data_IF_087913691346
#
_entry.id   IF_087913691346
#
_cell.length_a   1.000
_cell.length_b   1.000
_cell.length_c   1.000
_cell.angle_alpha   90.00
_cell.angle_beta   90.00
_cell.angle_gamma   90.00
#
_symmetry.space_group_name_H-M   'P 1'
#
loop_
_entity.id
_entity.type
_entity.pdbx_description
1 polymer ?
#
# COMPACT_ATOMS: atom_id res chain seq x y z
N UNK A 1 1.32 -11.20 -15.83
CA UNK A 1 2.02 -10.75 -14.66
C UNK A 1 3.70 -10.76 -15.10
N UNK A 2 4.76 -9.18 -15.49
CA UNK A 2 5.28 -9.13 -15.86
C UNK A 2 6.34 -10.62 -15.11
N UNK A 3 7.73 -10.59 -15.93
CA UNK A 3 8.75 -11.50 -15.27
C UNK A 3 9.53 -11.00 -14.01
N UNK A 4 9.56 -9.96 -14.01
CA UNK A 4 10.39 -8.97 -13.29
C UNK A 4 9.94 -7.86 -12.84
N UNK A 5 9.76 -7.68 -11.10
CA UNK A 5 9.26 -6.43 -10.92
C UNK A 5 9.83 -5.83 -10.08
N UNK A 6 10.10 -5.00 -10.36
CA UNK A 6 11.26 -3.77 -9.26
C UNK A 6 10.49 -3.41 -8.01
N UNK A 7 11.59 -3.85 -6.29
CA UNK A 7 11.14 -3.51 -5.04
C UNK A 7 11.24 -2.40 -4.29
N UNK A 8 10.51 -1.92 -3.49
CA UNK A 8 10.76 -0.30 -2.69
C UNK A 8 11.52 -0.26 -2.34
N UNK A 9 12.02 -1.44 -1.15
CA UNK A 9 12.01 -1.51 0.29
C UNK A 9 13.46 -0.93 0.62
N UNK A 10 14.86 -0.68 -0.22
CA UNK A 10 15.81 0.08 -0.15
C UNK A 10 15.49 1.34 -0.15
N UNK A 11 14.50 1.81 -0.88
CA UNK A 11 13.85 3.26 -0.28
C UNK A 11 13.74 3.62 0.93
N UNK A 12 13.18 2.68 1.78
CA UNK A 12 12.87 3.04 3.20
C UNK A 12 13.46 2.48 4.58
N UNK A 13 14.84 2.00 3.80
CA UNK A 13 15.98 1.42 4.48
C UNK A 13 15.72 -0.01 5.32
N UNK A 14 14.90 -0.44 4.89
CA UNK A 14 14.22 -1.69 5.11
C UNK A 14 15.35 -2.53 5.00
N UNK A 15 16.29 -2.92 5.82
CA UNK A 15 16.64 -4.47 5.46
C UNK A 15 16.88 -5.25 7.19
N UNK A 16 16.35 -6.53 6.93
CA UNK A 16 16.42 -7.21 7.78
C UNK A 16 17.41 -8.39 8.30
N UNK A 17 18.41 -8.12 7.70
CA UNK A 17 20.13 -8.65 7.45
C UNK A 17 20.99 -8.06 8.10
N UNK A 18 21.12 -6.53 8.16
CA UNK A 18 22.31 -6.12 8.63
C UNK A 18 21.42 -4.56 8.64
N UNK A 19 22.05 -3.93 9.86
CA UNK A 19 21.46 -2.12 10.02
C UNK A 19 22.53 -1.35 9.31
N UNK A 20 23.57 -1.53 9.37
CA UNK A 20 24.91 -0.95 8.24
C UNK A 20 24.31 0.03 7.38
N UNK A 21 23.84 -1.62 6.38
CA UNK A 21 23.17 -1.48 5.39
C UNK A 21 21.69 -0.90 5.34
N UNK A 22 20.81 -0.64 5.86
CA UNK A 22 19.70 0.10 6.51
C UNK A 22 20.33 1.82 6.34
N UNK A 23 21.44 1.82 7.13
CA UNK A 23 21.68 3.38 7.70
C UNK A 23 22.32 3.96 6.28
N UNK A 24 23.09 3.24 5.54
CA UNK A 24 23.43 3.13 4.12
C UNK A 24 22.59 3.78 3.31
N UNK A 25 21.40 3.18 3.05
CA UNK A 25 19.79 3.30 2.24
C UNK A 25 19.61 4.56 2.54
N UNK A 26 19.42 4.63 4.16
CA UNK A 26 18.64 5.87 4.56
C UNK A 26 19.11 7.10 3.86
N UNK A 27 20.55 7.13 4.19
CA UNK A 27 21.40 8.23 3.67
C UNK A 27 21.40 8.37 2.11
N UNK A 28 20.98 7.47 1.33
CA UNK A 28 21.46 7.65 -0.11
C UNK A 28 20.07 7.53 -0.75
N UNK A 29 19.19 7.57 -0.05
CA UNK A 29 17.62 7.20 -0.49
C UNK A 29 16.43 8.51 0.42
N UNK A 30 17.70 9.41 1.02
CA UNK A 30 17.24 10.40 1.90
C UNK A 30 16.33 11.34 1.01
N UNK A 31 16.44 11.74 -0.56
CA UNK A 31 15.62 12.48 -1.47
C UNK A 31 14.64 12.02 -2.30
N UNK A 32 13.82 12.46 -2.93
CA UNK A 32 13.17 11.49 -3.54
C UNK A 32 13.81 11.81 -5.09
N UNK A 33 14.55 12.51 -5.05
CA UNK A 33 15.28 12.34 -6.63
C UNK A 33 16.23 11.35 -6.80
N UNK A 34 16.87 11.20 -5.64
CA UNK A 34 17.75 9.53 -5.32
C UNK A 34 16.75 8.43 -5.72
N UNK A 35 15.53 8.25 -5.48
CA UNK A 35 14.45 7.21 -5.49
C UNK A 35 14.05 7.22 -7.37
N UNK A 36 13.94 8.09 -7.96
CA UNK A 36 13.20 8.56 -9.01
C UNK A 36 14.41 8.17 -10.19
N UNK A 37 15.94 8.68 -9.54
CA UNK A 37 17.27 8.11 -10.72
C UNK A 37 17.19 6.21 -11.13
N UNK A 38 16.79 6.21 -9.49
CA UNK A 38 16.70 4.90 -9.12
C UNK A 38 15.50 3.83 -10.66
N UNK A 39 14.90 4.05 -10.32
CA UNK A 39 13.49 3.94 -10.77
C UNK A 39 13.58 4.26 -12.46
N UNK A 40 13.94 4.85 -13.10
CA UNK A 40 14.70 6.00 -14.54
C UNK A 40 15.95 4.97 -14.90
N UNK A 41 16.79 4.53 -14.09
CA UNK A 41 17.82 3.16 -14.54
C UNK A 41 16.93 1.91 -14.73
N UNK A 42 16.00 1.64 -13.82
CA UNK A 42 14.97 0.09 -13.89
C UNK A 42 14.27 0.37 -15.05
N UNK A 43 13.82 0.97 -15.85
CA UNK A 43 13.10 1.71 -16.97
C UNK A 43 13.91 1.34 -18.19
N UNK A 44 15.01 2.28 -17.98
CA UNK A 44 16.50 2.09 -19.13
C UNK A 44 16.97 0.84 -19.48
N UNK A 45 16.39 -0.08 -18.49
CA UNK A 45 16.97 -1.72 -18.61
C UNK A 45 15.78 -2.74 -18.88
N UNK A 46 15.16 -1.58 -19.13
CA UNK A 46 13.76 -2.78 -19.49
C UNK A 46 12.46 -3.30 -18.54
N UNK A 47 12.88 -2.53 -16.93
CA UNK A 47 11.77 -2.60 -15.68
C UNK A 47 10.81 -1.51 -16.08
N UNK A 48 9.80 -2.53 -16.40
CA UNK A 48 8.43 -1.11 -16.46
C UNK A 48 7.97 -1.35 -15.60
N UNK A 49 7.50 -2.01 -14.40
CA UNK A 49 6.71 -2.24 -13.13
C UNK A 49 7.32 -2.06 -11.63
N UNK A 50 6.89 -1.15 -11.29
CA UNK A 50 7.57 -1.33 -9.93
C UNK A 50 6.51 -1.35 -8.81
N UNK A 51 6.65 -2.34 -7.65
CA UNK A 51 6.02 -2.91 -6.39
C UNK A 51 6.15 -2.29 -5.44
N UNK A 52 5.49 -1.43 -4.44
CA UNK A 52 5.66 -0.51 -3.78
C UNK A 52 4.63 -0.81 -2.81
N UNK A 53 5.40 -0.81 -1.37
CA UNK A 53 4.19 -0.03 -0.34
C UNK A 53 3.46 1.43 -0.51
N UNK A 54 2.58 1.29 0.25
CA UNK A 54 2.16 2.80 0.65
C UNK A 54 2.45 3.73 1.57
N UNK A 55 3.97 3.83 1.24
CA UNK A 55 4.60 4.86 2.30
C UNK A 55 4.45 5.87 1.56
N UNK A 56 4.37 6.85 2.58
CA UNK A 56 3.65 8.46 2.31
C UNK A 56 4.69 9.27 1.49
N UNK A 57 5.83 8.88 1.20
CA UNK A 57 6.67 8.92 0.15
C UNK A 57 6.24 8.79 -1.05
N UNK A 58 5.63 8.06 -1.64
CA UNK A 58 5.18 6.90 -2.50
C UNK A 58 4.56 7.96 -3.56
N UNK A 59 3.66 8.82 -2.37
CA UNK A 59 2.81 10.27 -3.36
C UNK A 59 3.88 11.47 -3.55
N UNK A 60 4.88 11.65 -3.42
CA UNK A 60 6.24 12.28 -3.78
C UNK A 60 6.18 11.88 -5.24
N UNK A 61 7.18 10.51 -5.58
CA UNK A 61 7.20 9.66 -6.55
C UNK A 61 6.06 9.94 -7.82
N UNK A 62 4.72 9.74 -7.30
CA UNK A 62 3.41 9.30 -8.02
C UNK A 62 3.05 10.84 -8.99
N UNK A 63 3.39 11.95 -7.69
CA UNK A 63 3.29 13.22 -8.09
C UNK A 63 4.65 13.68 -9.48
N UNK A 64 5.38 13.27 -9.18
CA UNK A 64 7.06 13.43 -10.41
C UNK A 64 6.71 13.05 -11.48
N UNK A 65 5.84 11.36 -11.61
CA UNK A 65 5.57 10.52 -12.75
C UNK A 65 4.31 10.95 -12.94
N UNK A 66 3.20 11.69 -12.90
CA UNK A 66 2.17 12.78 -13.47
C UNK A 66 2.60 13.72 -13.95
N UNK A 67 3.52 14.47 -13.72
CA UNK A 67 4.31 16.01 -14.28
C UNK A 67 5.00 15.54 -15.43
N UNK A 68 5.32 14.37 -15.52
CA UNK A 68 6.39 13.62 -16.96
C UNK A 68 5.26 12.85 -17.66
N UNK A 69 4.49 12.35 -17.93
CA UNK A 69 3.32 11.46 -18.60
C UNK A 69 4.20 10.92 -19.59
N UNK A 70 5.04 11.65 -20.79
CA UNK A 70 5.55 11.32 -21.72
C UNK A 70 6.51 10.22 -21.45
N UNK A 71 7.78 10.42 -20.15
CA UNK A 71 8.77 9.17 -19.92
C UNK A 71 8.23 8.06 -19.65
N UNK A 72 7.57 8.37 -18.85
CA UNK A 72 6.08 7.13 -17.68
C UNK A 72 5.30 6.46 -18.37
N UNK A 73 4.83 6.56 -19.29
CA UNK A 73 3.24 6.31 -19.99
C UNK A 73 3.32 4.65 -20.20
N UNK A 74 4.46 4.04 -19.92
CA UNK A 74 4.11 2.87 -19.90
C UNK A 74 4.83 2.21 -18.57
N UNK A 75 5.23 3.08 -17.73
CA UNK A 75 5.41 2.37 -16.21
C UNK A 75 4.30 2.06 -15.42
N UNK A 76 3.82 1.23 -14.98
CA UNK A 76 3.26 1.01 -14.01
C UNK A 76 3.76 0.67 -12.68
N UNK A 77 2.80 0.60 -11.38
CA UNK A 77 2.79 0.83 -10.24
C UNK A 77 1.97 -0.50 -9.95
N UNK A 78 2.65 -1.34 -8.74
CA UNK A 78 1.75 -2.42 -8.35
C UNK A 78 1.69 -2.44 -6.63
N UNK A 79 0.56 -1.27 -6.11
CA UNK A 79 0.68 -0.83 -4.71
C UNK A 79 0.54 -2.42 -4.11
N UNK A 80 0.87 -2.00 -2.72
CA UNK A 80 0.96 -3.81 -2.06
C UNK A 80 0.59 -2.87 -0.61
N UNK A 81 -0.41 -3.11 0.13
CA UNK A 81 -1.41 -2.31 1.13
C UNK A 81 -2.08 -3.33 1.79
N UNK A 82 -2.58 -2.85 3.11
CA UNK A 82 -2.48 -1.36 3.49
C UNK A 82 -0.46 -1.17 4.33
N UNK A 83 -0.35 -0.08 4.49
CA UNK A 83 1.07 -0.28 4.92
C UNK A 83 1.19 -0.12 6.31
N UNK A 84 1.37 -1.22 6.75
CA UNK A 84 1.24 -1.67 8.13
C UNK A 84 2.04 -0.60 9.47
N UNK A 85 2.83 -0.37 8.84
CA UNK A 85 3.99 0.80 9.72
C UNK A 85 3.46 1.86 10.01
N UNK A 86 2.49 2.69 8.78
CA UNK A 86 2.31 3.55 9.02
C UNK A 86 0.75 3.54 9.93
N UNK A 87 -0.01 2.93 10.10
CA UNK A 87 -0.91 2.30 10.58
C UNK A 87 -0.60 2.37 12.31
N UNK A 88 0.31 1.76 12.37
CA UNK A 88 1.09 1.16 13.83
C UNK A 88 1.64 2.39 14.16
N UNK A 89 2.72 3.80 13.76
CA UNK A 89 3.10 4.87 14.14
C UNK A 89 1.77 5.52 14.15
N UNK A 90 0.74 5.59 13.56
CA UNK A 90 0.10 6.98 14.21
C UNK A 90 -1.20 6.30 14.89
N UNK A 91 -1.49 4.54 15.46
CA UNK A 91 -1.74 4.29 16.72
C UNK A 91 -0.91 4.80 17.93
N UNK A 92 0.30 4.65 18.24
CA UNK A 92 0.99 5.38 18.90
C UNK A 92 0.91 6.32 19.07
N UNK A 93 0.99 7.71 17.81
CA UNK A 93 0.81 8.67 18.13
C UNK A 93 -0.42 9.61 18.47
N UNK A 94 -1.39 9.26 17.67
CA UNK A 94 -3.42 9.55 17.99
C UNK A 94 -4.06 8.64 19.06
N UNK A 95 -3.19 7.72 19.17
CA UNK A 95 -4.11 6.77 19.66
C UNK A 95 -4.85 6.13 18.99
N UNK A 96 -5.64 4.92 19.50
CA UNK A 96 -6.65 3.99 18.44
C UNK A 96 -7.32 4.62 17.97
N UNK A 97 -8.26 5.62 19.18
CA UNK A 97 -9.57 6.71 18.81
C UNK A 97 -9.31 7.29 17.53
N UNK A 98 -7.72 8.04 17.75
CA UNK A 98 -7.37 8.96 16.41
C UNK A 98 -7.04 8.75 15.59
N UNK A 99 -6.46 7.58 15.32
CA UNK A 99 -5.60 6.42 14.17
C UNK A 99 -7.23 6.49 13.48
N UNK A 100 -8.38 6.03 14.39
CA UNK A 100 -9.52 5.67 13.27
C UNK A 100 -10.44 6.53 13.19
N UNK A 101 -10.42 8.01 13.69
CA UNK A 101 -10.46 9.16 12.99
C UNK A 101 -10.43 9.51 11.62
N UNK A 102 -8.73 9.86 12.21
CA UNK A 102 -7.75 9.89 10.52
C UNK A 102 -8.37 9.18 9.10
N UNK A 103 -8.35 8.17 9.72
CA UNK A 103 -8.35 6.91 8.32
C UNK A 103 -9.80 6.09 7.86
N UNK A 104 -10.73 6.13 9.14
CA UNK A 104 -12.15 5.75 8.85
C UNK A 104 -13.07 6.87 9.26
N UNK A 105 -14.12 7.18 7.94
CA UNK A 105 -14.85 8.65 8.19
C UNK A 105 -16.02 7.80 8.80
N UNK A 106 -16.47 8.50 9.53
CA UNK A 106 -17.84 7.96 10.63
C UNK A 106 -17.51 6.83 11.45
N UNK A 107 -19.25 6.89 12.18
CA UNK A 107 -19.38 5.52 13.51
C UNK A 107 -19.04 4.74 13.93
N UNK A 108 -18.10 4.04 13.08
CA UNK A 108 -17.76 2.34 12.85
C UNK A 108 -17.71 1.85 14.18
N UNK A 109 -17.83 2.59 15.63
CA UNK A 109 -17.81 1.95 16.73
C UNK A 109 -18.81 1.17 16.97
N UNK A 110 -20.34 1.28 16.10
CA UNK A 110 -21.78 0.67 16.46
C UNK A 110 -21.45 -0.99 16.63
N UNK A 111 -20.41 -2.12 16.77
CA UNK A 111 -20.74 -3.30 17.02
C UNK A 111 -19.66 -4.35 17.83
N UNK A 112 -18.70 -3.42 18.71
CA UNK A 112 -18.45 -4.50 19.87
C UNK A 112 -19.65 -5.19 20.89
N UNK A 113 -21.20 -4.92 20.00
CA UNK A 113 -21.68 -5.61 21.45
C UNK A 113 -22.35 -6.86 21.13
N UNK A 114 -21.78 -7.54 21.27
CA UNK A 114 -22.34 -9.41 21.52
C UNK A 114 -23.33 -9.82 20.03
N UNK A 115 -22.44 -10.48 19.31
CA UNK A 115 -23.17 -11.11 18.05
C UNK A 115 -22.70 -11.78 16.93
N UNK A 116 -22.06 -12.96 17.01
CA UNK A 116 -21.95 -13.68 15.80
C UNK A 116 -20.83 -13.04 14.86
N UNK A 117 -20.19 -14.44 14.01
CA UNK A 117 -18.71 -14.18 13.52
C UNK A 117 -19.38 -13.38 12.28
N UNK A 118 -20.22 -13.35 11.53
CA UNK A 118 -21.41 -12.92 10.72
C UNK A 118 -21.13 -11.26 10.38
N UNK A 119 -21.21 -10.62 11.62
CA UNK A 119 -21.27 -8.80 11.80
C UNK A 119 -19.88 -8.83 11.81
N UNK A 120 -18.91 -9.29 12.43
CA UNK A 120 -17.35 -9.35 12.56
C UNK A 120 -16.87 -8.74 10.61
N UNK A 121 -17.48 -10.17 10.05
CA UNK A 121 -16.92 -9.74 8.78
C UNK A 121 -17.83 -8.77 7.88
N UNK A 122 -18.61 -8.59 8.25
CA UNK A 122 -18.93 -6.88 7.41
C UNK A 122 -18.61 -6.10 8.00
N UNK A 123 -17.96 -5.74 9.49
CA UNK A 123 -17.23 -5.12 9.51
C UNK A 123 -15.96 -4.66 9.07
N UNK A 124 -15.05 -5.84 9.01
CA UNK A 124 -13.82 -6.21 8.39
C UNK A 124 -13.74 -5.72 6.82
N UNK A 125 -14.99 -6.11 6.27
CA UNK A 125 -15.39 -5.56 4.45
C UNK A 125 -15.25 -4.37 4.65
N UNK A 126 -15.66 -3.45 5.14
CA UNK A 126 -15.88 -1.91 4.97
C UNK A 126 -14.91 -1.27 5.66
N UNK A 127 -13.98 -1.93 6.61
CA UNK A 127 -12.75 -1.39 6.63
C UNK A 127 -11.44 -1.19 6.01
N UNK A 128 -11.68 -3.14 5.15
CA UNK A 128 -10.70 -2.76 3.97
C UNK A 128 -11.17 -1.61 2.72
N UNK A 129 -12.48 -2.13 2.41
CA UNK A 129 -12.64 -0.86 1.14
C UNK A 129 -12.52 0.50 1.90
N UNK A 130 -12.63 0.96 2.72
CA UNK A 130 -12.10 2.09 3.67
C UNK A 130 -10.25 2.65 3.31
N UNK A 131 -9.56 1.69 3.78
CA UNK A 131 -8.08 1.60 3.80
C UNK A 131 -7.71 1.40 2.27
N UNK A 132 -8.57 0.45 1.53
CA UNK A 132 -7.83 0.82 -0.37
C UNK A 132 -8.04 2.04 -0.66
N UNK A 133 -9.50 2.16 -0.06
CA UNK A 133 -9.57 3.29 -0.89
C UNK A 133 -8.67 4.94 -0.03
N UNK A 134 -8.27 4.80 0.88
CA UNK A 134 -7.53 5.43 1.39
C UNK A 134 -6.08 5.90 0.78
N UNK A 135 -5.92 4.49 0.55
CA UNK A 135 -4.27 4.19 0.08
C UNK A 135 -4.46 4.48 -1.67
N UNK A 136 -5.01 3.98 -2.30
CA UNK A 136 -5.42 4.47 -3.28
C UNK A 136 -5.31 5.81 -4.38
N UNK A 137 -5.84 6.65 -3.27
CA UNK A 137 -5.76 8.21 -3.80
C UNK A 137 -4.48 8.49 -4.30
N UNK A 138 -2.76 8.30 -3.73
CA UNK A 138 -1.84 8.64 -4.46
C UNK A 138 -1.83 8.05 -5.87
N UNK A 139 -2.57 6.92 -6.17
CA UNK A 139 -1.95 6.46 -7.10
C UNK A 139 -3.15 7.15 -8.36
N UNK A 140 -3.89 7.93 -8.33
CA UNK A 140 -4.86 8.40 -8.81
C UNK A 140 -4.21 9.24 -10.55
N UNK A 141 -4.83 8.62 -11.55
CA UNK A 141 -4.02 9.08 -12.94
C UNK A 141 -2.69 8.09 -13.05
N UNK A 142 -2.67 6.83 -11.83
CA UNK A 142 -1.05 6.34 -12.51
C UNK A 142 -1.93 4.91 -12.59
N UNK A 143 -0.77 4.15 -14.10
CA UNK A 143 -1.21 2.26 -13.90
C UNK A 143 -1.22 1.84 -12.63
N UNK A 144 -2.07 1.47 -12.48
CA UNK A 144 -2.16 -0.05 -11.19
C UNK A 144 -3.05 -1.03 -11.66
N UNK A 145 -2.55 -2.03 -12.33
CA UNK A 145 -3.51 -2.70 -12.83
C UNK A 145 -3.44 -4.17 -11.77
N UNK A 146 -2.75 -4.35 -11.04
CA UNK A 146 -2.41 -5.08 -10.11
C UNK A 146 -2.03 -4.34 -8.43
N UNK A 147 -3.48 -4.85 -7.57
CA UNK A 147 -3.12 -4.15 -6.48
C UNK A 147 -2.94 -5.46 -5.06
N UNK A 148 -1.88 -5.73 -4.33
CA UNK A 148 -1.09 -6.35 -3.35
C UNK A 148 -1.96 -5.83 -2.50
N UNK A 149 -2.28 -7.42 -1.76
CA UNK A 149 -2.13 -7.37 -0.04
C UNK A 149 -0.74 -7.82 0.52
N UNK A 150 -0.91 -6.67 1.75
CA UNK A 150 0.23 -7.14 2.47
C UNK A 150 0.40 -8.54 3.35
N UNK A 151 1.15 -9.42 3.48
CA UNK A 151 1.61 -10.75 4.06
C UNK A 151 1.42 -10.31 5.39
N UNK A 152 1.22 -9.22 6.04
CA UNK A 152 0.71 -9.08 7.67
C UNK A 152 -0.62 -8.86 7.77
N UNK A 153 -1.31 -8.42 6.86
CA UNK A 153 -2.58 -8.35 6.61
C UNK A 153 -3.61 -10.13 6.27
N UNK A 154 -2.97 -10.50 5.28
CA UNK A 154 -2.97 -11.96 4.53
C UNK A 154 -3.20 -12.66 6.04
N UNK A 155 -2.00 -12.57 6.61
CA UNK A 155 -1.74 -13.68 8.17
C UNK A 155 -3.03 -13.13 8.81
N UNK A 156 -3.09 -11.87 8.80
CA UNK A 156 -4.41 -11.62 10.29
C UNK A 156 -5.62 -12.28 9.55
N UNK A 157 -5.80 -12.15 8.49
CA UNK A 157 -7.24 -12.16 7.86
C UNK A 157 -7.36 -14.26 8.02
N UNK A 158 -6.28 -14.79 7.72
CA UNK A 158 -6.53 -16.43 7.96
C UNK A 158 -5.88 -16.63 9.42
N UNK A 159 -5.74 -16.02 10.06
CA UNK A 159 -5.83 -16.04 11.74
C UNK A 159 -6.94 -16.06 12.24
N UNK A 160 -7.97 -15.10 11.95
CA UNK A 160 -9.14 -15.01 12.38
C UNK A 160 -10.23 -15.88 11.30
N UNK A 161 -9.72 -16.90 10.14
CA UNK A 161 -10.38 -17.38 9.57
C UNK A 161 -11.49 -16.68 8.86
N UNK A 162 -11.47 -15.45 8.67
CA UNK A 162 -12.20 -14.54 7.48
C UNK A 162 -12.17 -14.73 6.13
N UNK A 163 -11.78 -15.72 5.50
CA UNK A 163 -11.39 -16.36 4.12
C UNK A 163 -12.37 -15.07 3.37
N UNK A 164 -13.12 -14.95 3.50
CA UNK A 164 -14.43 -14.24 2.72
C UNK A 164 -13.80 -12.63 2.23
N UNK A 165 -13.00 -12.17 3.13
CA UNK A 165 -12.35 -11.01 3.30
C UNK A 165 -11.59 -11.01 1.58
N UNK A 166 -10.94 -11.79 1.28
CA UNK A 166 -9.98 -12.30 -0.10
C UNK A 166 -10.78 -11.72 -1.07
N UNK A 167 -12.22 -12.86 -0.91
CA UNK A 167 -13.07 -12.77 -2.31
C UNK A 167 -13.61 -11.01 -2.34
N UNK A 168 -13.93 -10.73 -1.36
CA UNK A 168 -14.51 -9.14 -0.97
C UNK A 168 -13.69 -8.03 -1.86
N UNK A 169 -12.23 -8.24 -1.03
CA UNK A 169 -11.11 -7.80 -1.51
C UNK A 169 -11.10 -7.66 -3.23
N UNK A 170 -10.75 -8.60 -3.92
CA UNK A 170 -10.61 -8.96 -5.21
C UNK A 170 -11.94 -8.48 -6.58
N UNK A 171 -13.11 -8.79 -5.93
CA UNK A 171 -14.31 -8.63 -6.24
C UNK A 171 -14.29 -6.40 -6.14
N UNK A 172 -14.20 -5.95 -4.95
CA UNK A 172 -13.76 -4.30 -4.85
C UNK A 172 -12.93 -3.95 -5.82
N UNK A 173 -11.64 -4.61 -5.70
CA UNK A 173 -10.30 -3.50 -6.47
C UNK A 173 -10.81 -3.98 -8.19
N UNK A 174 -11.73 -5.03 -8.76
CA UNK A 174 -11.74 -5.27 -9.97
C UNK A 174 -12.92 -4.30 -10.27
N UNK A 175 -13.62 -4.42 -9.60
CA UNK A 175 -15.30 -2.89 -9.94
C UNK A 175 -14.57 -1.52 -9.93
N UNK A 176 -13.71 -1.37 -8.62
CA UNK A 176 -13.26 -0.15 -8.49
C UNK A 176 -12.59 0.64 -9.44
N UNK A 177 -11.30 -0.10 -9.47
CA UNK A 177 -9.58 0.42 -9.95
C UNK A 177 -9.76 -0.32 -11.49
N UNK A 178 -10.63 -1.37 -11.69
CA UNK A 178 -10.40 -2.16 -12.70
C UNK A 178 -8.61 -2.76 -12.61
N UNK A 179 -8.35 -3.57 -11.25
CA UNK A 179 -7.43 -4.04 -11.58
C UNK A 179 -7.54 -5.70 -11.31
N UNK A 180 -6.50 -6.35 -10.86
CA UNK A 180 -6.25 -7.91 -10.55
C UNK A 180 -6.06 -7.98 -9.36
#
# INVERSE_FOLDING_TARGET
MEKVLFGDNQFFAVNHLSDEKSREQAIRFKDDASIIRVLDQAIETGINTFMCTTHDRIGNICNHLRANPDKYRNFKIYPCMPYAHKYANAVTELGIIGTVKQYVPGNIFSTFTKGGVAYLNKDFIKLMEIFVDAEMKMFKGIDTPVIFIQNVVVDLILGLGLNEVFKKYDAYIRKKYNAE
#
